data_IF_036285294060
#
_entry.id   IF_036285294060
#
_cell.length_a   1.000
_cell.length_b   1.000
_cell.length_c   1.000
_cell.angle_alpha   90.00
_cell.angle_beta   90.00
_cell.angle_gamma   90.00
#
_symmetry.space_group_name_H-M   'P 1'
#
loop_
_entity.id
_entity.type
_entity.pdbx_description
1 polymer ?
#
# COMPACT_ATOMS: atom_id res chain seq x y z
N UNK A 1 21.47 -5.58 26.12
CA UNK A 1 20.45 -5.01 25.48
C UNK A 1 20.00 -6.25 24.75
N UNK A 2 18.75 -6.39 24.61
CA UNK A 2 18.31 -7.80 23.79
C UNK A 2 18.36 -7.77 22.19
N UNK A 3 19.53 -8.34 21.61
CA UNK A 3 19.04 -8.38 19.92
C UNK A 3 17.38 -8.53 19.74
N UNK A 4 16.20 -8.66 20.57
CA UNK A 4 15.40 -9.18 19.98
C UNK A 4 14.24 -7.52 19.59
N UNK A 5 15.05 -7.00 18.91
CA UNK A 5 14.81 -5.48 18.47
C UNK A 5 15.21 -5.09 17.11
N UNK A 6 16.13 -5.65 16.71
CA UNK A 6 16.92 -5.60 15.78
C UNK A 6 16.03 -5.86 14.45
N UNK A 7 15.11 -6.51 14.31
CA UNK A 7 14.29 -6.81 12.81
C UNK A 7 13.16 -5.52 12.91
N UNK A 8 12.96 -4.66 14.04
CA UNK A 8 11.66 -3.88 14.35
C UNK A 8 12.12 -2.82 13.60
N UNK A 9 11.34 -2.63 12.51
CA UNK A 9 10.97 -0.75 11.87
C UNK A 9 9.70 -0.37 12.12
N UNK A 10 9.72 0.69 11.74
CA UNK A 10 8.25 1.38 11.93
C UNK A 10 8.12 2.11 10.65
N UNK A 11 7.59 1.93 10.14
CA UNK A 11 6.92 2.24 8.60
C UNK A 11 5.42 3.25 8.90
N UNK A 12 6.38 4.48 8.37
CA UNK A 12 5.17 5.55 8.92
C UNK A 12 4.62 5.55 7.51
N UNK A 13 3.00 5.85 7.74
CA UNK A 13 2.30 6.12 6.21
C UNK A 13 1.89 7.45 6.10
N UNK A 14 1.71 7.66 4.81
CA UNK A 14 1.19 8.83 4.07
C UNK A 14 -0.07 8.67 3.44
N UNK A 15 -1.12 9.00 3.97
CA UNK A 15 -2.21 8.80 3.30
C UNK A 15 -2.63 10.16 2.42
N UNK A 16 -2.90 9.90 1.38
CA UNK A 16 -3.32 11.12 0.72
C UNK A 16 -4.61 11.20 0.15
N UNK A 17 -5.61 12.30 0.11
CA UNK A 17 -6.62 12.38 -0.50
C UNK A 17 -6.77 13.92 -0.79
N UNK A 18 -7.52 14.26 -1.82
CA UNK A 18 -7.44 15.41 -2.33
C UNK A 18 -6.28 16.53 -2.62
N UNK A 19 -5.05 15.88 -3.19
CA UNK A 19 -3.45 16.29 -2.93
C UNK A 19 -3.16 16.60 -1.76
N UNK A 20 -3.75 16.28 -0.75
CA UNK A 20 -3.30 16.72 1.20
C UNK A 20 -3.52 15.11 1.89
N UNK A 21 -2.28 15.12 3.13
CA UNK A 21 -2.00 14.14 3.71
C UNK A 21 -3.63 14.18 4.78
N UNK A 22 -4.36 13.14 4.83
CA UNK A 22 -5.16 13.13 5.49
C UNK A 22 -4.91 11.90 6.33
N UNK A 23 -6.02 11.83 7.67
CA UNK A 23 -6.09 10.63 8.15
C UNK A 23 -7.62 10.52 8.63
N UNK A 24 -8.44 9.07 8.88
CA UNK A 24 -9.34 8.90 8.75
C UNK A 24 -9.65 7.99 9.77
N UNK A 25 -10.41 8.05 10.31
CA UNK A 25 -11.10 7.78 11.58
C UNK A 25 -12.10 6.01 11.05
N UNK A 26 -10.84 4.83 11.37
CA UNK A 26 -11.05 3.54 11.15
C UNK A 26 -11.31 3.56 9.36
N UNK A 27 -10.92 4.34 8.88
CA UNK A 27 -10.95 4.24 7.16
C UNK A 27 -12.32 4.66 6.70
N UNK A 28 -13.06 5.29 7.39
CA UNK A 28 -14.25 5.98 6.95
C UNK A 28 -14.18 7.50 6.40
N UNK A 29 -14.98 7.73 4.67
CA UNK A 29 -14.72 8.98 4.64
C UNK A 29 -15.87 9.89 5.32
N UNK A 30 -15.39 11.46 5.09
CA UNK A 30 -16.19 12.06 5.83
C UNK A 30 -15.57 12.52 7.60
N UNK A 31 -14.26 11.84 7.99
CA UNK A 31 -13.90 11.84 9.02
C UNK A 31 -12.73 12.39 8.89
N UNK A 32 -12.17 13.11 7.91
CA UNK A 32 -10.53 13.35 7.59
C UNK A 32 -10.32 14.58 8.27
N UNK A 33 -8.77 14.51 8.50
CA UNK A 33 -8.07 15.34 9.23
C UNK A 33 -7.00 15.33 8.68
N UNK A 34 -6.88 16.69 8.03
CA UNK A 34 -5.78 17.03 7.33
C UNK A 34 -4.36 17.82 7.77
N UNK A 35 -3.54 16.88 7.17
CA UNK A 35 -2.01 17.33 7.63
C UNK A 35 -1.33 18.26 6.91
N UNK A 36 -1.53 18.77 5.62
CA UNK A 36 -1.14 19.43 4.71
C UNK A 36 -0.59 18.72 3.68
N UNK A 37 0.49 19.25 2.80
CA UNK A 37 1.63 18.81 1.43
C UNK A 37 1.86 17.24 2.00
N UNK A 38 1.75 16.55 0.93
CA UNK A 38 2.47 15.32 0.88
C UNK A 38 4.00 15.04 0.90
N UNK A 39 4.41 15.63 0.19
CA UNK A 39 6.01 15.83 -0.16
C UNK A 39 6.78 16.35 1.63
N UNK A 40 5.87 17.45 2.05
CA UNK A 40 6.60 17.80 3.21
C UNK A 40 6.66 16.78 4.12
N UNK A 41 5.43 16.06 4.83
CA UNK A 41 4.99 15.22 5.55
C UNK A 41 5.85 13.88 4.75
N UNK A 42 6.29 13.28 3.95
CA UNK A 42 7.03 11.91 3.55
C UNK A 42 8.59 13.22 3.95
N UNK A 43 8.91 14.07 3.45
CA UNK A 43 10.32 14.85 3.75
C UNK A 43 10.34 14.59 5.67
N UNK A 44 9.55 15.52 6.13
CA UNK A 44 9.43 15.28 7.44
C UNK A 44 9.47 13.86 8.28
N UNK A 45 8.77 13.08 7.62
CA UNK A 45 9.49 11.37 8.09
C UNK A 45 10.77 10.94 8.04
N UNK A 46 11.40 10.76 6.36
CA UNK A 46 12.66 10.76 6.26
C UNK A 46 13.31 11.52 7.41
N UNK A 47 13.81 12.54 7.65
CA UNK A 47 14.25 13.69 8.59
C UNK A 47 14.26 13.34 10.04
N UNK A 48 13.31 12.26 10.26
CA UNK A 48 12.90 11.84 11.56
C UNK A 48 13.81 9.82 11.46
N UNK A 49 14.05 9.96 10.69
CA UNK A 49 15.13 8.45 10.22
C UNK A 49 14.15 7.25 10.01
N UNK A 50 13.52 7.81 9.12
CA UNK A 50 12.08 6.62 8.27
C UNK A 50 13.20 5.84 7.59
N UNK A 51 13.40 4.88 7.21
CA UNK A 51 13.92 3.61 6.40
C UNK A 51 13.03 3.31 5.17
N UNK A 52 12.00 3.42 5.55
CA UNK A 52 10.58 3.08 4.60
C UNK A 52 9.21 4.32 4.34
N UNK A 53 8.82 4.74 3.63
CA UNK A 53 7.67 4.78 3.66
C UNK A 53 6.29 4.22 3.26
N UNK A 54 5.20 3.97 3.64
CA UNK A 54 4.29 3.78 2.88
C UNK A 54 3.44 4.64 2.67
N UNK A 55 2.77 4.98 1.31
CA UNK A 55 2.21 6.06 0.62
C UNK A 55 0.94 5.37 0.03
N UNK A 56 -0.12 6.35 0.54
CA UNK A 56 -1.53 5.30 0.02
C UNK A 56 -1.85 6.52 -0.94
N UNK A 57 -2.98 5.89 -1.93
CA UNK A 57 -3.58 7.04 -2.85
C UNK A 57 -4.53 6.61 -2.41
N UNK A 58 -5.45 7.06 -1.35
CA UNK A 58 -7.05 7.12 -0.61
C UNK A 58 -8.23 7.47 -1.93
N UNK A 59 -8.02 8.48 -2.68
CA UNK A 59 -8.75 8.92 -4.24
C UNK A 59 -8.62 7.55 -4.98
N UNK A 60 -7.40 6.97 -5.22
CA UNK A 60 -7.07 5.88 -5.92
C UNK A 60 -8.03 4.36 -5.36
N UNK A 61 -8.00 4.01 -3.95
CA UNK A 61 -8.65 3.21 -3.26
C UNK A 61 -9.75 3.21 -3.46
N UNK A 62 -10.54 4.31 -3.36
CA UNK A 62 -11.94 4.98 -3.37
C UNK A 62 -12.90 4.35 -4.44
N UNK A 63 -11.74 5.24 -5.67
CA UNK A 63 -12.55 5.62 -7.10
C UNK A 63 -11.88 5.09 -7.99
N UNK A 64 -10.83 4.56 -7.82
CA UNK A 64 -10.13 3.56 -8.60
C UNK A 64 -9.07 4.04 -9.53
N UNK A 65 -8.46 5.46 -9.73
CA UNK A 65 -7.85 6.21 -10.46
C UNK A 65 -6.70 6.81 -9.48
N UNK A 66 -5.78 6.54 -10.01
CA UNK A 66 -4.58 7.10 -9.05
C UNK A 66 -4.67 8.73 -9.25
N UNK A 67 -5.45 9.21 -8.79
CA UNK A 67 -5.85 10.98 -8.59
C UNK A 67 -4.93 11.65 -8.27
N UNK A 68 -3.53 11.20 -7.52
CA UNK A 68 -2.59 11.93 -6.38
C UNK A 68 -0.98 11.80 -7.30
N UNK A 69 -1.59 10.77 -8.16
CA UNK A 69 -0.22 10.40 -9.09
C UNK A 69 0.66 11.39 -9.11
N UNK A 70 1.03 12.60 -9.32
CA UNK A 70 1.74 13.77 -9.45
C UNK A 70 2.72 13.80 -8.08
N UNK A 71 2.01 13.94 -7.14
CA UNK A 71 2.09 14.29 -5.65
C UNK A 71 3.38 13.19 -5.20
N UNK A 72 3.03 11.85 -5.53
CA UNK A 72 3.91 10.62 -5.40
C UNK A 72 5.20 10.25 -6.57
N UNK A 73 4.51 10.66 -7.63
CA UNK A 73 6.06 11.00 -8.47
C UNK A 73 7.08 11.86 -7.73
N UNK A 74 6.21 12.75 -7.34
CA UNK A 74 7.73 14.02 -6.51
C UNK A 74 8.40 13.56 -5.50
N UNK A 75 7.26 12.66 -4.70
CA UNK A 75 8.00 11.99 -3.20
C UNK A 75 8.74 10.69 -4.18
N UNK A 76 8.65 10.19 -5.03
CA UNK A 76 10.05 8.88 -5.54
C UNK A 76 10.43 9.58 -5.49
N UNK A 77 10.61 10.75 -6.43
CA UNK A 77 11.65 11.19 -7.21
C UNK A 77 13.12 12.10 -5.94
N UNK A 78 12.42 12.32 -5.51
CA UNK A 78 13.29 12.96 -3.97
C UNK A 78 13.62 12.22 -2.59
N UNK A 79 12.38 10.94 -2.26
CA UNK A 79 12.86 10.13 -1.53
C UNK A 79 13.81 9.67 -1.33
N UNK A 80 15.26 9.03 -0.83
CA UNK A 80 16.31 8.37 -0.38
C UNK A 80 15.90 7.46 0.22
N UNK A 81 15.12 6.77 0.55
CA UNK A 81 14.53 5.64 1.61
C UNK A 81 13.41 4.93 0.62
N UNK A 82 13.26 3.55 1.02
CA UNK A 82 12.56 2.78 0.57
C UNK A 82 10.96 2.91 0.32
N UNK A 83 10.24 2.76 -0.90
CA UNK A 83 9.00 2.95 -1.25
C UNK A 83 8.36 2.05 -1.10
N UNK A 84 7.00 1.94 -0.36
CA UNK A 84 5.81 1.23 -0.80
C UNK A 84 4.34 1.62 -0.82
N UNK A 85 3.50 1.67 -2.00
CA UNK A 85 2.49 2.24 -2.54
C UNK A 85 1.47 1.28 -2.79
N UNK A 86 0.41 1.96 -2.45
CA UNK A 86 -0.91 1.09 -2.34
C UNK A 86 -2.32 2.73 -2.59
N UNK A 87 -3.10 1.98 -3.08
CA UNK A 87 -4.46 2.53 -3.67
C UNK A 87 -4.85 3.09 -5.29
N UNK A 88 -5.67 2.27 -5.81
CA UNK A 88 -5.98 2.63 -7.14
C UNK A 88 -5.17 1.44 -8.54
N UNK A 89 -4.13 0.47 -7.84
CA UNK A 89 -3.58 0.00 -8.04
C UNK A 89 -4.47 -0.98 -8.93
N UNK A 90 -4.52 -1.54 -10.28
CA UNK A 90 -6.01 -2.63 -10.34
C UNK A 90 -5.58 -3.06 -11.78
N UNK A 91 -4.26 -3.02 -12.07
CA UNK A 91 -3.84 -3.38 -13.50
C UNK A 91 -2.38 -4.00 -13.27
N UNK A 92 -1.78 -5.02 -13.77
CA UNK A 92 -0.58 -4.84 -14.07
C UNK A 92 0.77 -4.01 -14.41
N UNK A 93 0.34 -3.18 -15.31
CA UNK A 93 0.53 -2.34 -16.09
C UNK A 93 0.84 -1.14 -14.86
N UNK A 94 -0.28 -0.69 -13.90
CA UNK A 94 -0.10 0.36 -13.00
C UNK A 94 0.84 0.11 -12.62
N UNK A 95 0.50 -1.49 -11.86
CA UNK A 95 2.15 -1.80 -10.83
C UNK A 95 3.49 -1.64 -11.54
N UNK A 96 3.56 -2.47 -12.73
CA UNK A 96 4.74 -2.01 -13.61
C UNK A 96 5.00 -0.32 -13.91
N UNK A 97 4.55 0.26 -13.75
CA UNK A 97 4.93 2.03 -13.81
C UNK A 97 5.37 2.02 -12.75
N UNK A 98 4.58 2.37 -11.81
CA UNK A 98 5.29 2.55 -10.20
C UNK A 98 6.39 1.82 -9.75
N UNK A 99 6.67 0.37 -10.37
CA UNK A 99 7.98 -0.35 -9.78
C UNK A 99 9.18 -0.04 -10.76
N UNK A 100 8.68 0.29 -12.35
CA UNK A 100 10.22 1.38 -13.28
C UNK A 100 10.26 2.76 -12.79
N UNK A 101 9.26 3.09 -11.92
CA UNK A 101 9.56 4.49 -11.47
C UNK A 101 10.53 4.80 -9.82
N UNK A 102 10.48 3.49 -9.61
CA UNK A 102 11.17 3.54 -8.73
C UNK A 102 11.02 2.45 -7.36
N UNK A 103 9.65 2.79 -7.13
CA UNK A 103 9.15 2.13 -5.70
C UNK A 103 9.52 1.00 -5.70
N UNK A 104 10.06 0.20 -4.53
CA UNK A 104 10.45 -0.79 -3.84
C UNK A 104 9.47 -2.15 -3.61
N UNK A 105 7.84 -1.44 -3.36
CA UNK A 105 7.44 -2.69 -3.43
C UNK A 105 5.40 -1.51 -3.97
N UNK A 106 4.41 -2.68 -4.01
CA UNK A 106 3.21 -2.61 -4.86
C UNK A 106 2.74 -2.80 -3.66
N UNK A 107 1.27 -2.31 -3.47
CA UNK A 107 0.49 -2.71 -2.44
C UNK A 107 -0.62 -3.32 -2.78
N UNK A 108 -1.31 -3.90 -3.44
CA UNK A 108 -2.55 -4.62 -4.15
C UNK A 108 -3.97 -4.95 -3.22
N UNK A 109 -4.93 -4.50 -2.69
CA UNK A 109 -5.85 -4.65 -2.25
C UNK A 109 -7.33 -5.53 -2.90
N UNK A 110 -7.95 -5.30 -3.20
CA UNK A 110 -9.44 -4.91 -4.45
C UNK A 110 -8.73 -5.97 -5.55
N UNK A 111 -7.76 -5.64 -6.21
CA UNK A 111 -7.38 -6.11 -7.60
C UNK A 111 -6.92 -7.42 -7.00
N UNK A 112 -6.24 -8.01 -6.12
CA UNK A 112 -5.55 -9.16 -5.77
C UNK A 112 -6.86 -10.20 -5.15
N UNK A 113 -7.99 -9.90 -4.57
CA UNK A 113 -8.84 -10.92 -4.14
C UNK A 113 -9.45 -11.06 -5.26
N UNK A 114 -10.27 -10.08 -6.38
CA UNK A 114 -11.40 -10.51 -7.80
C UNK A 114 -10.34 -11.09 -8.15
N UNK A 115 -9.15 -10.62 -8.47
CA UNK A 115 -8.32 -11.64 -9.05
C UNK A 115 -6.19 -11.89 -8.64
N UNK A 116 -6.48 -13.19 -7.89
CA UNK A 116 -5.37 -13.47 -7.46
C UNK A 116 -4.00 -13.42 -8.36
N UNK A 117 -4.34 -14.15 -9.50
CA UNK A 117 -3.56 -14.18 -10.62
C UNK A 117 -2.53 -12.89 -10.63
N UNK A 118 -2.89 -12.32 -10.69
CA UNK A 118 -2.46 -10.49 -10.86
C UNK A 118 -1.41 -10.54 -10.48
N UNK A 119 -1.32 -11.19 -9.13
CA UNK A 119 0.32 -11.09 -8.16
C UNK A 119 1.36 -12.05 -8.94
N UNK A 120 1.03 -12.95 -9.67
CA UNK A 120 2.04 -13.89 -10.86
C UNK A 120 2.30 -13.46 -11.94
N UNK A 121 1.23 -12.44 -12.68
CA UNK A 121 1.57 -11.44 -13.93
C UNK A 121 2.14 -10.25 -13.65
N UNK A 122 2.57 -9.61 -12.38
CA UNK A 122 3.61 -8.95 -12.18
C UNK A 122 5.14 -9.18 -12.03
N UNK A 123 5.74 -8.88 -12.89
CA UNK A 123 7.13 -9.46 -13.76
C UNK A 123 7.71 -8.86 -12.05
N UNK A 124 8.45 -9.99 -11.12
CA UNK A 124 9.37 -9.39 -10.24
C UNK A 124 10.44 -8.73 -10.43
N UNK A 125 10.55 -7.85 -10.07
CA UNK A 125 11.91 -7.24 -10.10
C UNK A 125 12.91 -7.35 -9.52
N UNK A 126 12.18 -7.53 -8.27
CA UNK A 126 12.74 -7.94 -7.18
C UNK A 126 12.19 -8.69 -6.03
N UNK A 127 12.52 -9.96 -5.43
CA UNK A 127 11.55 -10.69 -4.31
C UNK A 127 11.13 -9.64 -3.46
N UNK A 128 9.46 -9.98 -3.54
CA UNK A 128 8.82 -9.45 -2.24
C UNK A 128 8.40 -7.31 -2.86
N UNK A 129 8.35 -7.51 -4.23
CA UNK A 129 8.15 -6.19 -4.74
C UNK A 129 6.30 -6.34 -4.48
N UNK A 130 6.12 -6.99 -4.56
CA UNK A 130 4.44 -7.19 -4.91
C UNK A 130 4.01 -7.67 -3.25
N UNK A 131 3.33 -6.83 -2.45
CA UNK A 131 2.18 -7.03 -1.44
C UNK A 131 0.45 -7.26 -1.67
N UNK A 132 0.12 -7.87 -0.61
CA UNK A 132 -0.97 -8.10 -1.15
C UNK A 132 -1.78 -7.86 0.60
N UNK A 133 -2.61 -6.54 0.60
CA UNK A 133 -3.34 -6.48 1.82
C UNK A 133 -5.04 -6.44 1.61
N UNK A 134 -5.06 -7.31 3.26
CA UNK A 134 -6.49 -8.19 2.91
C UNK A 134 -7.15 -7.71 4.27
N UNK A 135 -8.28 -6.63 4.17
CA UNK A 135 -9.06 -5.83 5.09
C UNK A 135 -10.04 -7.31 5.60
N UNK A 136 -10.07 -7.45 7.05
CA UNK A 136 -10.86 -8.14 7.79
C UNK A 136 -12.00 -7.49 8.59
N UNK A 137 -12.58 -7.90 8.94
CA UNK A 137 -14.09 -7.58 9.86
C UNK A 137 -14.35 -8.50 10.46
N UNK A 138 -14.71 -9.42 11.33
CA UNK A 138 -15.64 -9.55 12.58
C UNK A 138 -14.65 -11.30 12.10
N UNK A 139 -13.76 -11.52 11.71
CA UNK A 139 -12.66 -12.95 11.31
C UNK A 139 -12.95 -13.03 10.23
N UNK A 140 -13.58 -12.14 8.86
CA UNK A 140 -13.66 -12.70 7.52
C UNK A 140 -12.80 -11.54 6.74
N UNK A 141 -12.52 -11.73 6.08
CA UNK A 141 -11.64 -11.10 4.92
C UNK A 141 -13.28 -10.30 4.46
N UNK A 142 -13.00 -8.84 4.16
CA UNK A 142 -14.28 -8.05 3.37
C UNK A 142 -13.04 -7.26 2.04
N UNK A 143 -14.27 -6.86 1.59
CA UNK A 143 -13.89 -6.41 0.18
C UNK A 143 -14.65 -5.10 -0.01
N UNK A 144 -13.74 -3.61 -0.31
CA UNK A 144 -14.66 -2.68 -0.18
C UNK A 144 -15.77 -3.09 -1.50
N UNK A 145 -17.38 -2.23 -0.81
CA UNK A 145 -18.53 -2.81 -2.14
C UNK A 145 -19.14 -3.62 -1.28
N UNK A 146 -18.31 -4.87 -0.73
CA UNK A 146 -18.60 -6.03 -0.69
C UNK A 146 -20.22 -6.04 0.41
N UNK A 147 -21.37 -6.12 0.72
CA UNK A 147 -22.78 -6.21 1.39
C UNK A 147 -22.55 -7.45 2.96
N UNK A 148 -21.76 -8.46 2.38
CA UNK A 148 -21.58 -9.93 3.12
C UNK A 148 -20.23 -9.73 2.99
N UNK A 149 -19.51 -10.74 3.84
CA UNK A 149 -18.50 -10.92 4.29
C UNK A 149 -18.19 -12.34 3.34
N UNK A 150 -17.13 -12.36 2.97
CA UNK A 150 -16.26 -13.69 2.26
C UNK A 150 -17.08 -14.70 2.42
N UNK A 151 -16.76 -14.87 4.28
CA UNK A 151 -16.41 -16.19 4.41
C UNK A 151 -15.33 -16.94 4.67
N UNK A 152 -14.08 -15.97 4.03
CA UNK A 152 -12.79 -16.16 4.73
C UNK A 152 -12.21 -16.56 5.55
N UNK A 153 -11.29 -16.94 5.95
CA UNK A 153 -10.39 -16.64 7.25
C UNK A 153 -8.97 -15.85 6.55
N UNK A 154 -9.05 -14.76 6.91
CA UNK A 154 -7.75 -14.25 6.74
C UNK A 154 -6.07 -14.51 6.50
N UNK A 155 -6.00 -15.67 7.36
CA UNK A 155 -4.69 -16.79 7.04
C UNK A 155 -4.86 -17.55 6.09
N UNK A 156 -6.15 -18.06 6.02
CA UNK A 156 -6.15 -18.92 4.89
C UNK A 156 -6.06 -18.03 3.23
N UNK A 157 -7.17 -16.95 3.77
CA UNK A 157 -7.09 -16.33 1.88
C UNK A 157 -5.54 -15.33 1.92
N UNK A 158 -4.79 -15.93 2.96
CA UNK A 158 -3.00 -15.12 2.45
C UNK A 158 -2.37 -16.00 1.66
N UNK A 159 -2.50 -17.47 2.03
CA UNK A 159 -1.58 -18.52 1.62
C UNK A 159 -1.79 -18.41 0.11
N UNK A 160 -2.56 -18.46 -0.56
CA UNK A 160 -2.46 -18.60 -1.89
C UNK A 160 -1.83 -17.53 -2.97
N UNK A 161 -1.45 -16.47 -2.01
CA UNK A 161 -0.59 -15.07 -2.64
C UNK A 161 0.86 -15.34 -2.17
N UNK A 162 1.15 -16.39 -0.66
CA UNK A 162 2.46 -16.46 -0.89
C UNK A 162 3.14 -17.13 -2.16
N UNK A 163 2.34 -17.82 -2.99
CA UNK A 163 2.51 -18.92 -3.99
C UNK A 163 2.41 -18.93 -5.07
N UNK A 164 1.75 -17.22 -5.43
CA UNK A 164 1.54 -16.61 -6.51
C UNK A 164 2.94 -15.43 -6.37
N UNK A 165 3.62 -15.40 -5.26
CA UNK A 165 4.84 -14.40 -5.40
C UNK A 165 4.58 -13.37 -4.82
N UNK A 166 3.40 -13.10 -3.89
CA UNK A 166 3.58 -12.03 -3.06
C UNK A 166 4.12 -12.28 -1.29
N UNK A 167 5.02 -11.45 -1.02
CA UNK A 167 5.71 -11.49 0.45
C UNK A 167 6.60 -10.05 0.46
N UNK A 168 6.81 -9.90 1.72
CA UNK A 168 7.82 -8.89 1.85
C UNK A 168 9.05 -10.37 1.84
N UNK A 169 10.22 -10.22 1.63
CA UNK A 169 11.36 -10.51 1.72
C UNK A 169 11.37 -11.17 3.27
N UNK A 170 12.34 -11.72 3.85
CA UNK A 170 12.54 -12.13 5.50
C UNK A 170 13.89 -11.29 5.65
#
# INVERSE_FOLDING_TARGET
>A
MSEAFSDFEVIPAVDVQDSEVVQLVGGERGTETRYGDPIDAAKGWVDRGASTLHLVDLDGAFEGERVNADAFESIIETASVDLQIGGGIRTVDDAVELLELGVDRVILGTAAVETPEIVADIPDQQPGSVMVSLDAKGGEVVVPGWTEGTGLDPAEAATPYEALGAGANP
#
